data_IF_909710591256
#
_entry.id   IF_909710591256
#
_cell.length_a   1.000
_cell.length_b   1.000
_cell.length_c   1.000
_cell.angle_alpha   90.00
_cell.angle_beta   90.00
_cell.angle_gamma   90.00
#
_symmetry.space_group_name_H-M   'P 1'
#
loop_
_entity.id
_entity.type
_entity.pdbx_description
1 polymer ?
#
# COMPACT_ATOMS: atom_id res chain seq x y z
N UNK A 1 -1.99 -11.50 -17.56
CA UNK A 1 -1.74 -9.74 -17.09
C UNK A 1 -2.01 -9.37 -15.78
N UNK A 2 -1.33 -7.99 -15.54
CA UNK A 2 -1.12 -7.85 -13.78
C UNK A 2 -1.80 -6.45 -13.86
N UNK A 3 -1.87 -6.18 -12.34
CA UNK A 3 -2.38 -4.59 -12.22
C UNK A 3 -1.55 -4.83 -10.38
N UNK A 4 -0.78 -3.80 -9.94
CA UNK A 4 -0.89 -3.61 -8.80
C UNK A 4 -1.58 -2.32 -7.98
N UNK A 5 -2.03 -3.05 -6.63
CA UNK A 5 -3.20 -2.75 -6.23
C UNK A 5 -2.94 -1.95 -4.61
N UNK A 6 -2.67 -1.12 -4.08
CA UNK A 6 -3.25 -0.60 -2.54
C UNK A 6 -4.58 -1.39 -2.32
N UNK A 7 -4.12 -2.09 -1.27
CA UNK A 7 -4.95 -2.01 -0.15
C UNK A 7 -5.20 -0.84 1.00
N UNK A 8 -6.65 -0.39 0.68
CA UNK A 8 -7.21 1.21 1.43
C UNK A 8 -7.92 0.34 2.88
N UNK A 9 -8.86 -0.56 2.75
CA UNK A 9 -9.47 -0.82 4.12
C UNK A 9 -9.09 -2.52 4.15
N UNK A 10 -9.10 -3.18 5.23
CA UNK A 10 -9.34 -4.31 6.13
C UNK A 10 -10.25 -4.51 6.63
N UNK A 11 -11.12 -5.45 6.58
CA UNK A 11 -12.72 -5.48 7.77
C UNK A 11 -13.32 -7.24 7.11
N UNK A 12 -14.09 -6.95 8.55
CA UNK A 12 -14.97 -7.94 8.59
C UNK A 12 -16.63 -7.72 8.15
N UNK A 13 -16.83 -8.41 7.01
CA UNK A 13 -18.52 -8.37 6.91
C UNK A 13 -19.44 -8.87 6.92
N UNK A 14 -19.95 -9.83 6.21
CA UNK A 14 -20.90 -10.14 6.77
C UNK A 14 -21.16 -11.62 7.19
N UNK A 15 -21.80 -12.17 8.16
CA UNK A 15 -21.33 -13.75 8.33
C UNK A 15 -19.53 -14.01 8.74
N UNK A 16 -19.08 -13.29 9.10
CA UNK A 16 -17.71 -13.45 9.28
C UNK A 16 -16.72 -13.12 8.18
N UNK A 17 -16.88 -13.06 7.18
CA UNK A 17 -15.88 -12.71 5.83
C UNK A 17 -15.06 -12.02 6.31
N UNK A 18 -13.79 -12.11 5.97
CA UNK A 18 -12.32 -11.29 5.77
C UNK A 18 -12.06 -10.54 4.46
N UNK A 19 -12.54 -9.19 4.00
CA UNK A 19 -12.54 -8.72 3.02
C UNK A 19 -11.29 -7.05 3.17
N UNK A 20 -10.64 -7.64 1.95
CA UNK A 20 -9.55 -6.30 1.31
C UNK A 20 -10.32 -5.41 0.42
N UNK A 21 -9.99 -4.14 0.89
CA UNK A 21 -10.39 -2.99 -0.21
C UNK A 21 -9.59 -2.54 -1.04
N UNK A 22 -9.21 -2.51 -2.26
CA UNK A 22 -8.25 -1.77 -2.81
C UNK A 22 -8.81 -0.38 -3.46
N UNK A 23 -7.59 0.41 -3.39
CA UNK A 23 -7.50 1.46 -3.98
C UNK A 23 -8.33 2.00 -5.79
N UNK A 24 -8.47 0.76 -6.13
CA UNK A 24 -9.22 0.37 -7.26
C UNK A 24 -10.67 0.25 -7.39
N UNK A 25 -11.19 0.27 -6.36
CA UNK A 25 -12.39 -0.30 -5.76
C UNK A 25 -12.92 -1.54 -5.81
N UNK A 26 -11.89 -2.36 -5.74
CA UNK A 26 -12.54 -3.35 -6.10
C UNK A 26 -12.71 -4.37 -4.56
N UNK A 27 -13.37 -5.04 -4.24
CA UNK A 27 -13.47 -6.02 -2.82
C UNK A 27 -12.70 -7.60 -2.98
N UNK A 28 -11.88 -7.59 -2.49
CA UNK A 28 -11.41 -9.36 -2.12
C UNK A 28 -11.69 -9.83 -0.88
N UNK A 29 -12.09 -10.98 -0.65
CA UNK A 29 -12.60 -11.62 0.18
C UNK A 29 -11.87 -12.87 0.62
N UNK A 30 -11.33 -12.88 1.26
CA UNK A 30 -10.57 -14.41 1.79
C UNK A 30 -9.32 -14.26 1.51
N UNK A 31 -8.61 -13.67 1.55
CA UNK A 31 -7.12 -12.62 1.49
C UNK A 31 -6.24 -13.41 2.93
N UNK A 32 -5.06 -13.65 2.15
CA UNK A 32 -4.02 -14.00 3.58
C UNK A 32 -4.00 -13.05 5.00
N UNK A 33 -3.89 -13.53 5.59
CA UNK A 33 -4.19 -12.68 7.24
C UNK A 33 -3.10 -11.64 7.45
N UNK A 34 -1.79 -11.96 6.64
CA UNK A 34 -0.56 -11.03 6.60
C UNK A 34 -1.20 -9.90 6.11
N UNK A 35 -1.82 -9.73 4.61
CA UNK A 35 -2.09 -8.56 4.19
C UNK A 35 -2.64 -7.70 5.01
N UNK A 36 -1.63 -6.47 4.80
CA UNK A 36 -2.26 -5.14 5.84
C UNK A 36 -2.89 -4.00 5.37
N UNK A 37 -3.52 -3.24 5.83
CA UNK A 37 -3.35 -2.13 5.47
C UNK A 37 -2.39 -0.98 4.37
N UNK A 38 -2.40 -0.10 3.69
CA UNK A 38 -1.36 0.09 2.76
C UNK A 38 -0.03 -0.87 2.32
N UNK A 39 -0.36 -1.90 2.44
CA UNK A 39 0.32 -3.08 2.00
C UNK A 39 -0.28 -2.81 0.24
N UNK A 40 0.65 -3.52 -0.46
CA UNK A 40 0.68 -3.29 -2.03
C UNK A 40 0.44 -4.82 -2.96
N UNK A 41 -0.53 -5.21 -3.08
CA UNK A 41 -1.08 -6.33 -4.03
C UNK A 41 -0.84 -6.70 -5.34
N UNK A 42 -0.32 -7.83 -6.34
CA UNK A 42 -0.03 -7.68 -7.18
C UNK A 42 -1.41 -8.67 -7.84
N UNK A 43 -2.56 -8.25 -8.91
CA UNK A 43 -3.76 -8.78 -9.12
C UNK A 43 -3.11 -8.96 -10.61
N UNK A 44 -3.61 -10.44 -10.69
CA UNK A 44 -3.91 -10.68 -11.91
C UNK A 44 -5.59 -10.39 -12.57
N UNK A 45 -4.92 -10.30 -13.88
CA UNK A 45 -6.56 -9.09 -14.48
C UNK A 45 -7.17 -10.35 -15.00
N UNK A 46 -6.43 -11.20 -15.15
CA UNK A 46 -7.54 -12.46 -15.95
C UNK A 46 -7.92 -13.51 -14.84
N UNK A 47 -7.68 -13.81 -13.86
CA UNK A 47 -8.12 -14.89 -12.85
C UNK A 47 -8.53 -13.71 -11.37
N UNK A 48 -8.41 -12.26 -11.28
CA UNK A 48 -9.19 -12.01 -10.40
C UNK A 48 -8.19 -12.25 -9.16
N UNK A 49 -7.20 -13.43 -9.49
CA UNK A 49 -5.91 -13.20 -8.15
C UNK A 49 -5.13 -13.07 -7.61
N UNK A 50 -4.75 -12.97 -6.03
CA UNK A 50 -3.45 -12.54 -5.82
C UNK A 50 -2.68 -12.99 -6.27
N UNK A 51 -1.26 -12.63 -6.92
CA UNK A 51 -0.45 -13.49 -7.49
C UNK A 51 1.02 -13.09 -6.42
N UNK A 52 1.13 -12.19 -5.60
CA UNK A 52 1.86 -11.58 -4.99
C UNK A 52 1.47 -10.07 -4.12
N UNK A 53 2.76 -10.57 -2.48
CA UNK A 53 1.99 -9.28 -1.48
C UNK A 53 3.00 -8.24 -1.41
N UNK A 54 3.34 -7.04 -0.94
CA UNK A 54 3.92 -6.61 -1.04
C UNK A 54 4.17 -5.74 0.66
N UNK A 55 4.91 -5.77 1.49
CA UNK A 55 4.16 -5.20 2.54
C UNK A 55 4.76 -3.66 2.50
N UNK A 56 4.11 -2.66 3.61
CA UNK A 56 4.38 -1.63 3.85
C UNK A 56 5.44 -1.35 4.91
N UNK A 57 6.63 -1.46 4.14
CA UNK A 57 7.85 -1.96 5.44
C UNK A 57 8.90 -0.61 4.68
N UNK A 58 9.87 -0.86 6.36
CA UNK A 58 11.64 0.23 5.82
C UNK A 58 12.29 -0.93 4.93
N UNK A 59 12.53 -0.16 3.85
CA UNK A 59 13.18 -0.94 2.63
C UNK A 59 12.91 -1.01 1.44
N UNK A 60 11.50 -1.53 1.36
CA UNK A 60 10.52 -1.44 -0.07
C UNK A 60 10.61 -0.03 -0.43
N UNK A 61 10.30 -0.14 -1.78
CA UNK A 61 10.05 0.91 -2.64
C UNK A 61 8.70 1.15 -2.67
N UNK A 62 8.57 2.92 -2.69
CA UNK A 62 7.31 3.06 -2.91
C UNK A 62 6.97 4.69 -4.00
N UNK A 63 5.97 4.68 -4.72
CA UNK A 63 5.56 5.83 -5.57
C UNK A 63 4.55 6.68 -4.48
N UNK A 64 5.34 7.88 -4.79
CA UNK A 64 4.20 8.56 -4.53
C UNK A 64 3.21 9.61 -5.45
N UNK A 65 1.44 8.99 -4.81
CA UNK A 65 0.25 9.72 -5.46
C UNK A 65 0.15 10.93 -5.94
N UNK A 66 0.17 11.54 -4.65
CA UNK A 66 -0.28 12.96 -4.58
C UNK A 66 0.80 13.48 -3.90
N UNK A 67 0.34 14.91 -3.64
CA UNK A 67 1.06 16.04 -3.63
C UNK A 67 2.23 16.53 -4.10
N UNK A 68 3.00 17.66 -3.44
CA UNK A 68 4.10 18.21 -4.34
C UNK A 68 5.34 16.91 -4.48
N UNK A 69 5.46 15.79 -4.39
CA UNK A 69 6.07 14.89 -4.74
C UNK A 69 5.56 13.65 -5.36
N UNK A 70 4.21 14.09 -5.97
CA UNK A 70 3.68 13.13 -6.97
C UNK A 70 4.49 12.92 -8.10
N UNK A 71 4.63 11.53 -8.41
CA UNK A 71 5.48 10.54 -9.49
C UNK A 71 7.13 10.74 -9.38
N UNK A 72 7.34 10.76 -7.55
CA UNK A 72 8.46 10.29 -8.14
C UNK A 72 8.49 9.17 -6.82
N UNK A 73 9.61 8.08 -7.04
CA UNK A 73 9.36 7.13 -6.58
C UNK A 73 10.82 7.29 -5.51
N UNK A 74 10.51 6.10 -4.43
CA UNK A 74 12.21 5.96 -3.57
C UNK A 74 11.95 4.79 -2.71
N UNK A 75 13.00 4.33 -2.21
CA UNK A 75 12.93 3.18 -0.97
C UNK A 75 12.47 3.77 0.48
N UNK A 76 11.70 3.55 1.19
CA UNK A 76 11.29 3.84 2.19
C UNK A 76 12.17 3.76 3.42
N UNK A 77 12.50 4.97 4.27
CA UNK A 77 13.71 5.01 5.18
C UNK A 77 13.32 4.75 6.36
N UNK A 78 12.25 5.52 6.70
CA UNK A 78 11.45 5.70 8.16
C UNK A 78 10.38 6.02 7.94
N UNK A 79 9.34 5.65 8.50
CA UNK A 79 7.80 5.40 8.89
C UNK A 79 7.32 6.15 10.46
N UNK A 80 7.19 7.09 10.24
CA UNK A 80 7.26 8.07 11.57
C UNK A 80 5.94 8.05 12.04
N UNK A 81 5.24 7.21 13.18
CA UNK A 81 3.46 6.89 13.37
C UNK A 81 3.37 7.83 14.34
N UNK A 82 1.93 8.49 14.18
CA UNK A 82 1.58 9.95 15.17
C UNK A 82 0.19 9.15 15.10
N UNK A 83 -0.07 9.35 16.74
CA UNK A 83 -1.48 8.70 16.92
C UNK A 83 -2.60 9.56 16.32
N UNK A 84 -2.53 10.92 16.26
CA UNK A 84 -3.83 11.45 16.23
C UNK A 84 -3.84 12.48 14.68
N UNK A 85 -2.71 11.79 13.92
CA UNK A 85 -2.24 12.68 12.47
C UNK A 85 -1.99 11.75 11.61
N UNK A 86 -1.91 12.42 10.65
CA UNK A 86 -1.06 11.69 9.27
C UNK A 86 0.08 10.82 9.77
N UNK A 87 0.67 9.56 9.21
CA UNK A 87 1.80 9.59 9.47
C UNK A 87 2.79 9.87 8.06
N UNK A 88 3.82 10.10 8.62
CA UNK A 88 4.98 10.60 7.63
C UNK A 88 6.11 9.54 7.25
N UNK A 89 6.37 9.44 5.89
CA UNK A 89 6.85 8.90 5.27
C UNK A 89 8.29 9.32 4.93
N UNK A 90 9.68 9.07 5.47
CA UNK A 90 10.59 10.02 4.40
C UNK A 90 11.50 8.61 3.68
N UNK A 91 11.54 9.24 2.42
CA UNK A 91 12.17 8.02 1.14
C UNK A 91 13.29 8.33 0.69
N UNK A 92 14.29 7.94 0.33
CA UNK A 92 15.23 8.59 -0.80
C UNK A 92 15.07 8.18 -1.96
N UNK A 93 15.09 9.15 -2.90
CA UNK A 93 15.04 8.39 -5.05
C UNK A 93 16.82 7.80 -5.19
N UNK A 94 16.78 7.02 -5.81
CA UNK A 94 17.94 6.60 -6.75
C UNK A 94 19.25 7.45 -6.83
N UNK A 95 19.40 8.69 -6.51
CA UNK A 95 20.09 9.98 -6.60
C UNK A 95 20.25 10.43 -5.11
N UNK A 96 19.88 9.79 -4.50
CA UNK A 96 19.99 10.37 -2.85
C UNK A 96 19.42 10.77 -2.39
N UNK A 97 18.43 11.99 -2.89
CA UNK A 97 17.49 13.16 -2.43
C UNK A 97 16.45 12.72 -1.54
N UNK A 98 16.24 13.11 -0.39
CA UNK A 98 15.36 12.75 0.68
C UNK A 98 14.32 13.75 0.39
N UNK A 99 12.98 12.95 0.96
CA UNK A 99 12.07 13.85 0.62
C UNK A 99 10.65 12.87 1.35
N UNK A 100 9.66 13.93 1.94
CA UNK A 100 8.81 13.35 3.21
C UNK A 100 7.32 13.34 2.07
N UNK A 101 6.74 12.50 2.85
CA UNK A 101 4.73 12.46 2.51
C UNK A 101 4.34 12.09 3.84
N UNK A 102 2.88 12.15 3.27
CA UNK A 102 1.63 11.59 4.30
C UNK A 102 1.46 11.01 4.23
N UNK A 103 0.95 9.88 5.10
CA UNK A 103 -0.11 8.69 4.60
C UNK A 103 -1.06 8.69 5.27
N UNK A 104 -2.30 8.70 4.52
CA UNK A 104 -4.28 8.71 5.16
C UNK A 104 -4.69 8.30 4.02
#
# INVERSE_FOLDING_TARGET
>A
TFKLCKIVKKAIGKNRVPYCVTNDGRTLRYQHPDIKINDTIKLSLESNEVLDHYAYEQGNVAIVVGGSNKGRVGTIHRIEKHDASFNIVHLADAKGAKFATRVG
#
